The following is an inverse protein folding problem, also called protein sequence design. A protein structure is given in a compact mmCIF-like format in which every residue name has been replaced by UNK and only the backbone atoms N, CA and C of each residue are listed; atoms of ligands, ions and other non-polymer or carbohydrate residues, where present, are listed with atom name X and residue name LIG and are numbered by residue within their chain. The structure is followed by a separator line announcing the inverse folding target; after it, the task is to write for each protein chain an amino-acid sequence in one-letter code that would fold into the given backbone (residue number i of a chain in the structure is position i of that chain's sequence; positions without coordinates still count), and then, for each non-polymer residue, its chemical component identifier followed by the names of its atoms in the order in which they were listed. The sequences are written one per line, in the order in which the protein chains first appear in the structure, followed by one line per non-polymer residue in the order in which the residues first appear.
data_IF_296390545690
#
_entry.id   IF_296390545690
#
_cell.length_a   1.000
_cell.length_b   1.000
_cell.length_c   1.000
_cell.angle_alpha   90.00
_cell.angle_beta   90.00
_cell.angle_gamma   90.00
#
_symmetry.space_group_name_H-M   'P 1'
#
loop_
_entity.id
_entity.type
_entity.pdbx_description
1 polymer ?
#
# COMPACT_ATOMS: atom_id res chain seq x y z
N UNK A 1 -0.43 -4.69 9.10
CA UNK A 1 -0.20 -4.17 10.28
C UNK A 1 1.06 -2.99 9.94
N UNK A 2 0.39 -1.47 9.74
CA UNK A 2 1.53 -0.91 9.82
C UNK A 2 2.29 -0.54 10.87
N UNK A 3 3.68 -0.91 11.21
CA UNK A 3 4.42 -0.12 12.17
C UNK A 3 5.24 1.11 11.89
N UNK A 4 4.88 1.94 12.17
CA UNK A 4 6.07 3.30 12.32
C UNK A 4 6.74 3.45 13.24
N UNK A 5 7.75 4.03 12.98
CA UNK A 5 9.01 4.01 13.78
C UNK A 5 9.43 5.78 13.47
N UNK A 6 9.27 6.12 14.56
CA UNK A 6 9.84 7.82 14.73
C UNK A 6 11.15 7.87 13.86
N UNK A 7 11.67 8.70 13.06
CA UNK A 7 13.13 8.62 12.74
C UNK A 7 13.24 10.26 14.07
N UNK A 8 14.60 10.31 14.66
CA UNK A 8 15.32 11.67 14.98
C UNK A 8 16.30 11.82 14.10
N UNK A 9 16.80 13.01 14.45
CA UNK A 9 17.72 13.88 13.67
C UNK A 9 19.14 12.89 13.82
N UNK A 10 19.67 12.69 14.91
CA UNK A 10 20.65 11.69 15.82
C UNK A 10 20.24 10.33 14.99
N UNK A 11 19.35 9.86 14.70
CA UNK A 11 19.11 8.38 14.22
C UNK A 11 19.90 8.46 12.36
N UNK A 12 19.37 9.53 12.11
CA UNK A 12 19.42 9.84 10.66
C UNK A 12 20.86 9.77 10.94
N UNK A 13 21.35 10.59 11.02
CA UNK A 13 22.99 10.59 10.97
C UNK A 13 23.79 8.64 10.79
N UNK A 14 23.28 8.01 11.88
CA UNK A 14 23.12 6.78 12.30
C UNK A 14 23.11 5.82 11.16
N UNK A 15 21.64 5.85 10.72
CA UNK A 15 20.97 4.62 10.11
C UNK A 15 21.20 5.02 8.69
N UNK A 16 21.28 6.47 8.10
CA UNK A 16 20.39 7.08 6.60
C UNK A 16 21.84 7.22 6.31
N UNK A 17 23.21 6.93 6.18
CA UNK A 17 24.79 7.62 4.86
C UNK A 17 24.07 8.20 4.43
N UNK A 18 24.04 9.66 4.48
CA UNK A 18 23.68 10.88 3.94
C UNK A 18 22.40 10.21 2.70
N UNK A 19 21.81 9.34 2.46
CA UNK A 19 20.71 8.29 1.61
C UNK A 19 19.43 8.22 1.70
N UNK A 20 18.74 8.13 0.47
CA UNK A 20 17.34 7.80 0.77
C UNK A 20 16.81 6.99 1.26
N UNK A 21 15.67 6.73 1.76
CA UNK A 21 15.45 5.41 2.62
C UNK A 21 14.81 4.69 1.29
N UNK A 22 14.26 4.80 0.69
CA UNK A 22 13.03 3.99 -0.34
C UNK A 22 13.66 3.02 -0.67
N UNK A 23 13.13 2.08 -1.69
CA UNK A 23 13.36 0.97 -1.79
C UNK A 23 14.41 -0.18 -0.85
N UNK A 24 14.32 0.04 0.40
CA UNK A 24 15.64 -0.50 1.09
C UNK A 24 14.68 -1.19 2.35
N UNK A 25 15.21 -1.97 3.12
CA UNK A 25 14.58 -2.94 3.86
C UNK A 25 15.39 -2.88 5.19
N UNK A 26 14.75 -3.47 6.43
CA UNK A 26 15.15 -3.42 7.40
C UNK A 26 15.43 -4.79 8.83
N UNK A 27 15.88 -5.12 9.18
CA UNK A 27 15.56 -6.27 10.08
C UNK A 27 14.86 -5.71 11.51
N UNK A 28 14.63 -6.50 12.20
CA UNK A 28 12.97 -6.12 13.37
C UNK A 28 13.76 -7.40 14.26
N UNK A 29 14.30 -7.26 15.07
CA UNK A 29 14.35 -8.03 16.49
C UNK A 29 13.50 -7.40 17.62
N UNK A 30 13.39 -8.35 18.54
CA UNK A 30 12.14 -7.89 19.69
C UNK A 30 12.52 -8.75 20.75
N UNK A 31 13.51 -8.31 22.02
CA UNK A 31 14.17 -8.77 22.80
C UNK A 31 13.08 -9.79 24.14
N UNK A 32 11.81 -9.31 24.21
CA UNK A 32 11.16 -9.95 24.97
C UNK A 32 10.57 -10.79 24.01
N UNK A 33 10.31 -10.96 22.58
CA UNK A 33 10.39 -12.36 21.83
C UNK A 33 11.32 -13.46 21.81
N UNK A 34 12.12 -12.54 21.62
CA UNK A 34 13.18 -13.78 21.01
C UNK A 34 14.61 -12.91 21.20
N UNK A 35 16.14 -13.60 21.94
CA UNK A 35 16.89 -12.84 21.71
C UNK A 35 17.62 -12.87 20.63
N UNK A 36 17.47 -13.85 19.67
CA UNK A 36 18.21 -13.94 18.48
C UNK A 36 17.14 -14.22 16.69
N UNK A 37 15.86 -14.17 17.13
CA UNK A 37 15.37 -13.76 16.29
C UNK A 37 14.85 -12.07 15.56
N UNK A 38 15.72 -12.23 13.61
CA UNK A 38 15.38 -11.19 13.33
C UNK A 38 14.87 -11.60 12.11
N UNK A 39 14.06 -10.53 12.08
CA UNK A 39 12.98 -10.66 10.51
C UNK A 39 13.28 -9.60 9.70
N UNK A 40 13.78 -9.67 8.26
CA UNK A 40 13.56 -8.71 7.22
C UNK A 40 11.89 -8.25 6.92
N UNK A 41 11.73 -6.76 6.51
CA UNK A 41 11.04 -6.10 6.49
C UNK A 41 10.81 -5.13 5.76
N UNK A 42 10.27 -5.20 4.22
CA UNK A 42 11.16 -3.64 3.50
C UNK A 42 9.80 -2.00 3.85
N UNK A 43 10.89 -1.04 3.94
CA UNK A 43 10.58 0.08 4.11
C UNK A 43 9.46 0.41 2.97
N UNK A 44 8.21 1.19 4.01
CA UNK A 44 7.00 2.00 2.78
C UNK A 44 7.24 3.30 2.67
N UNK A 45 8.18 3.86 3.31
CA UNK A 45 8.09 5.13 3.84
C UNK A 45 9.43 5.76 3.13
N UNK A 46 9.58 7.44 2.99
CA UNK A 46 10.45 8.06 2.74
C UNK A 46 11.21 8.95 3.80
N UNK A 47 12.33 9.81 3.52
CA UNK A 47 12.92 10.52 4.94
C UNK A 47 11.98 11.65 4.88
N UNK A 48 11.62 12.27 4.08
CA UNK A 48 10.43 13.50 4.60
C UNK A 48 9.41 12.91 5.29
N UNK A 49 8.56 11.72 5.40
CA UNK A 49 7.97 11.51 5.98
C UNK A 49 7.87 11.62 8.07
N UNK A 50 9.33 11.81 8.11
CA UNK A 50 9.89 11.69 9.31
C UNK A 50 9.90 10.49 10.26
N UNK A 51 9.41 9.08 9.42
CA UNK A 51 9.51 8.03 10.27
C UNK A 51 10.04 6.63 9.22
N UNK A 52 9.98 5.46 9.74
CA UNK A 52 10.44 4.60 8.90
C UNK A 52 8.46 3.59 9.18
N UNK A 53 8.36 3.30 8.08
CA UNK A 53 7.30 2.49 8.26
C UNK A 53 7.74 1.45 7.79
N UNK A 54 7.22 0.24 8.27
CA UNK A 54 6.91 -1.40 7.47
C UNK A 54 5.75 -1.79 8.07
N UNK A 55 5.54 -2.80 6.75
CA UNK A 55 4.26 -3.56 6.71
C UNK A 55 4.30 -4.92 6.79
N UNK A 56 3.60 -5.65 7.91
CA UNK A 56 3.46 -6.75 8.73
C UNK A 56 2.54 -7.61 8.55
N UNK A 57 2.82 -8.43 7.80
CA UNK A 57 1.25 -9.77 7.92
C UNK A 57 1.65 -10.48 8.91
N UNK A 58 0.56 -10.00 9.95
CA UNK A 58 -0.13 -11.06 10.60
C UNK A 58 -0.44 -11.87 10.89
N UNK A 59 0.47 -12.94 10.60
CA UNK A 59 -0.29 -14.93 10.47
C UNK A 59 0.04 -15.40 11.25
N UNK A 60 1.16 -15.94 11.79
CA UNK A 60 1.49 -16.46 12.52
C UNK A 60 2.90 -17.11 12.95
N UNK A 61 3.34 -17.45 14.02
CA UNK A 61 4.61 -17.39 15.03
C UNK A 61 4.64 -16.21 15.53
N UNK A 62 6.31 -15.50 14.82
CA UNK A 62 7.02 -14.09 15.88
C UNK A 62 6.10 -13.22 15.76
N UNK A 63 5.37 -12.85 14.27
CA UNK A 63 4.64 -11.59 13.56
C UNK A 63 3.13 -11.52 14.65
N UNK A 64 2.98 -12.75 14.49
CA UNK A 64 1.72 -12.59 15.62
C UNK A 64 1.37 -11.94 17.13
N UNK A 65 3.33 -12.70 18.00
CA UNK A 65 3.25 -12.23 18.86
C UNK A 65 3.62 -10.76 19.58
N UNK A 66 4.67 -10.80 18.02
CA UNK A 66 4.74 -9.05 18.12
C UNK A 66 3.36 -7.99 17.89
N UNK A 67 2.89 -8.49 17.11
CA UNK A 67 1.81 -7.87 17.10
C UNK A 67 0.84 -7.77 18.27
N UNK A 68 0.64 -8.41 19.17
CA UNK A 68 0.21 -9.00 20.69
C UNK A 68 0.97 -7.76 21.50
N UNK A 69 2.45 -8.24 21.43
CA UNK A 69 2.57 -7.13 22.25
C UNK A 69 2.96 -5.83 21.88
N UNK A 70 2.49 -4.96 20.49
CA UNK A 70 2.82 -3.92 20.55
C UNK A 70 1.04 -3.43 20.23
N UNK A 71 -0.04 -4.01 20.03
CA UNK A 71 -1.34 -3.90 20.23
C UNK A 71 -1.76 -4.13 21.35
N UNK A 72 -1.75 -5.16 22.48
CA UNK A 72 -2.37 -5.69 22.90
C UNK A 72 -3.34 -6.85 22.16
N UNK A 73 -3.73 -7.62 23.21
CA UNK A 73 -4.24 -8.85 23.25
C UNK A 73 -5.83 -8.61 22.59
N UNK A 74 -6.23 -7.57 22.33
CA UNK A 74 -7.52 -7.13 22.84
C UNK A 74 -8.08 -6.66 20.78
N UNK A 75 -6.93 -6.20 20.02
CA UNK A 75 -6.67 -6.33 18.64
C UNK A 75 -6.25 -6.79 17.91
N UNK A 76 -6.15 -8.35 18.28
CA UNK A 76 -5.46 -9.07 17.80
C UNK A 76 -6.72 -9.93 17.42
N UNK A 77 -7.66 -9.62 18.05
CA UNK A 77 -8.73 -10.29 17.95
C UNK A 77 -10.17 -10.02 17.23
N UNK A 78 -10.11 -8.52 16.94
CA UNK A 78 -10.83 -7.89 16.07
C UNK A 78 -9.99 -7.81 14.29
N UNK A 79 -8.83 -7.99 14.44
CA UNK A 79 -8.80 -8.72 13.39
C UNK A 79 -8.92 -9.71 12.66
N UNK A 80 -8.90 -11.16 13.66
CA UNK A 80 -9.62 -11.99 13.50
C UNK A 80 -11.00 -12.63 13.43
N UNK A 81 -11.54 -11.66 13.82
CA UNK A 81 -13.21 -11.19 13.91
C UNK A 81 -13.59 -10.62 12.58
N UNK A 82 -12.95 -9.86 11.99
CA UNK A 82 -13.13 -9.26 10.43
C UNK A 82 -13.70 -10.49 9.27
N UNK A 83 -13.41 -11.47 10.10
CA UNK A 83 -13.58 -12.82 9.23
C UNK A 83 -15.23 -12.80 9.30
N UNK A 84 -16.12 -12.24 10.37
CA UNK A 84 -17.35 -12.17 10.14
C UNK A 84 -18.12 -11.16 9.83
N UNK A 85 -18.09 -10.24 8.83
CA UNK A 85 -19.26 -9.36 8.86
C UNK A 85 -20.56 -10.26 7.86
N UNK A 86 -21.37 -10.33 9.04
CA UNK A 86 -22.67 -11.28 7.74
C UNK A 86 -23.00 -9.82 6.72
N UNK A 87 -22.98 -9.67 5.61
CA UNK A 87 -23.86 -9.43 4.28
C UNK A 87 -25.63 -9.31 5.12
N UNK A 88 -26.23 -7.96 4.92
CA UNK A 88 -27.44 -8.52 4.82
C UNK A 88 -27.85 -9.10 4.21
N UNK A 89 -29.10 -9.57 4.17
CA UNK A 89 -29.89 -10.92 3.16
C UNK A 89 -30.19 -10.13 2.04
N UNK A 90 -29.45 -11.13 0.67
CA UNK A 90 -30.10 -10.63 -0.30
C UNK A 90 -31.71 -10.50 0.00
N UNK A 91 -32.32 -9.96 -0.66
CA UNK A 91 -33.59 -9.77 -0.64
C UNK A 91 -33.73 -10.54 -2.17
N UNK A 92 -34.66 -11.58 -2.18
CA UNK A 92 -34.65 -12.46 -3.17
C UNK A 92 -35.88 -11.17 -3.87
N UNK A 93 -36.00 -11.14 -5.55
CA UNK A 93 -36.40 -10.96 -6.26
C UNK A 93 -37.13 -12.04 -7.44
N UNK A 94 -37.65 -12.45 -6.48
CA UNK A 94 -38.51 -13.58 -7.76
C UNK A 94 -39.66 -13.05 -8.14
N UNK A 95 -39.84 -12.58 -9.30
CA UNK A 95 -41.25 -12.37 -10.16
C UNK A 95 -42.05 -11.25 -9.89
N UNK A 96 -41.65 -10.43 -10.96
CA UNK A 96 -43.29 -10.39 -11.72
C UNK A 96 -42.90 -10.04 -13.51
N UNK A 97 -43.74 -10.65 -14.03
CA UNK A 97 -43.87 -10.51 -15.72
C UNK A 97 -45.16 -9.60 -15.86
N UNK A 98 -45.30 -9.09 -17.15
CA UNK A 98 -46.16 -8.52 -17.46
C UNK A 98 -46.65 -7.09 -16.26
N UNK A 99 -47.31 -6.05 -17.30
CA UNK A 99 -47.44 -5.29 -19.33
C UNK A 99 -47.49 -4.22 -19.10
N UNK A 100 -47.88 -3.94 -20.37
CA UNK A 100 -47.75 -2.32 -21.07
C UNK A 100 -48.98 -1.59 -20.79
N UNK A 101 -49.07 -0.29 -20.48
CA UNK A 101 -49.70 0.94 -21.10
C UNK A 101 -49.49 1.78 -20.63
N UNK A 102 -49.62 3.70 -21.37
CA UNK A 102 -49.61 5.08 -21.93
C UNK A 102 -49.97 5.43 -21.07
N UNK A 103 -49.94 7.03 -21.10
CA UNK A 103 -50.60 7.85 -20.87
C UNK A 103 -50.23 9.16 -19.54
N UNK A 104 -49.93 9.93 -19.81
CA UNK A 104 -49.99 11.33 -19.64
C UNK A 104 -50.15 11.97 -18.47
N UNK A 105 -49.96 13.69 -18.66
CA UNK A 105 -50.71 14.60 -17.73
C UNK A 105 -50.23 15.25 -16.33
N UNK A 106 -49.49 16.52 -16.53
CA UNK A 106 -49.51 17.35 -15.59
C UNK A 106 -49.52 17.48 -14.04
N UNK A 107 -48.22 18.64 -13.65
CA UNK A 107 -48.18 19.63 -13.10
C UNK A 107 -49.00 19.51 -11.19
N UNK A 108 -48.14 20.34 -10.36
CA UNK A 108 -48.20 21.08 -9.42
C UNK A 108 -48.13 20.49 -7.84
N UNK A 109 -47.40 21.05 -7.49
CA UNK A 109 -47.27 22.37 -6.06
C UNK A 109 -47.97 20.95 -4.87
N UNK A 110 -46.99 21.87 -3.44
CA UNK A 110 -47.37 21.90 -2.19
C UNK A 110 -47.56 21.21 -1.15
N UNK A 111 -46.73 20.82 0.14
CA UNK A 111 -47.27 20.92 1.17
C UNK A 111 -48.20 19.53 1.66
N UNK A 112 -47.54 18.95 2.96
CA UNK A 112 -47.29 19.00 3.98
C UNK A 112 -47.37 17.83 5.16
N UNK A 113 -46.63 17.63 6.11
CA UNK A 113 -47.05 16.97 7.59
C UNK A 113 -46.65 15.89 7.63
N UNK A 114 -45.92 14.69 7.71
CA UNK A 114 -46.12 13.64 7.94
C UNK A 114 -44.41 13.43 9.37
N UNK A 115 -44.58 14.05 10.24
CA UNK A 115 -43.00 14.00 11.17
C UNK A 115 -42.90 12.23 11.23
N UNK A 116 -41.61 11.63 11.06
CA UNK A 116 -41.20 10.66 11.27
C UNK A 116 -39.87 11.39 12.63
N UNK A 117 -39.95 10.57 13.63
CA UNK A 117 -39.02 10.87 14.75
C UNK A 117 -37.43 10.52 14.35
N UNK A 118 -36.82 11.38 13.91
CA UNK A 118 -35.35 11.23 13.94
C UNK A 118 -34.56 10.59 15.12
N UNK A 119 -34.14 9.37 15.21
CA UNK A 119 -33.53 9.14 16.55
C UNK A 119 -32.26 9.16 16.44
N UNK A 120 -31.62 10.64 16.90
CA UNK A 120 -30.42 11.05 16.96
C UNK A 120 -29.68 9.77 18.22
N UNK A 121 -28.99 9.16 17.20
CA UNK A 121 -27.87 8.04 17.49
C UNK A 121 -26.73 8.55 17.53
N UNK A 122 -26.57 8.72 19.09
CA UNK A 122 -25.14 9.74 19.05
C UNK A 122 -24.09 9.34 18.47
N UNK A 123 -23.51 10.28 17.23
CA UNK A 123 -22.11 10.07 17.07
C UNK A 123 -21.73 10.00 18.39
N UNK A 124 -20.67 8.76 17.99
CA UNK A 124 -19.39 8.59 18.60
C UNK A 124 -18.42 8.95 17.78
N UNK A 125 -18.07 10.14 18.20
CA UNK A 125 -16.81 10.93 17.11
C UNK A 125 -15.60 9.73 17.69
N UNK A 126 -14.95 9.97 16.27
CA UNK A 126 -13.47 9.69 16.34
C UNK A 126 -12.65 10.57 16.52
N UNK A 127 -11.87 10.62 18.06
CA UNK A 127 -11.19 11.01 19.05
C UNK A 127 -9.82 11.01 18.00
N UNK A 128 -9.74 11.96 17.32
CA UNK A 128 -8.02 12.48 17.43
C UNK A 128 -7.21 12.12 18.58
N UNK A 129 -6.39 10.66 18.20
CA UNK A 129 -5.40 10.47 18.67
C UNK A 129 -4.03 11.34 18.94
N UNK A 130 -4.28 12.43 19.32
CA UNK A 130 -3.30 13.41 19.92
C UNK A 130 -3.20 12.97 21.08
N UNK A 131 -1.87 12.83 21.42
CA UNK A 131 -0.69 12.57 22.90
C UNK A 131 -0.99 11.02 23.28
N UNK A 132 -0.26 10.36 23.01
CA UNK A 132 0.56 9.14 24.00
C UNK A 132 1.61 10.22 24.52
N UNK A 133 1.40 10.74 25.53
CA UNK A 133 2.87 11.22 26.49
C UNK A 133 3.23 10.06 26.82
N UNK A 134 4.66 10.17 26.85
CA UNK A 134 5.48 9.14 27.23
C UNK A 134 6.88 9.81 28.06
N UNK A 135 7.08 9.49 29.40
CA UNK A 135 8.06 9.62 30.43
C UNK A 135 9.88 9.46 29.40
N UNK A 136 10.28 10.58 29.72
CA UNK A 136 11.53 10.03 29.19
C UNK A 136 12.62 9.92 30.45
N UNK A 137 13.18 8.80 30.39
CA UNK A 137 14.43 8.47 30.56
C UNK A 137 15.50 9.29 29.78
N UNK A 138 16.50 10.40 30.86
CA UNK A 138 17.62 10.85 30.81
C UNK A 138 18.39 10.00 29.81
N UNK A 139 19.40 10.99 29.16
CA UNK A 139 20.60 10.63 27.71
C UNK A 139 21.83 10.17 28.93
N UNK A 140 22.31 10.07 29.94
CA UNK A 140 23.94 10.00 30.32
C UNK A 140 24.18 8.74 30.74
N UNK A 141 23.56 7.61 30.40
CA UNK A 141 24.09 6.58 30.80
C UNK A 141 24.13 5.69 29.21
N UNK A 142 23.18 5.97 28.40
CA UNK A 142 23.72 4.76 27.02
C UNK A 142 25.28 5.34 26.18
N UNK A 143 25.19 6.44 26.19
CA UNK A 143 26.79 7.10 25.47
C UNK A 143 27.69 6.37 25.60
N UNK A 144 28.20 5.22 26.19
CA UNK A 144 29.17 4.92 26.40
C UNK A 144 29.71 3.72 25.62
N UNK A 145 29.22 3.79 24.56
CA UNK A 145 30.32 2.10 23.85
C UNK A 145 29.77 2.81 22.07
N UNK A 146 31.10 3.05 21.65
CA UNK A 146 31.06 2.91 20.56
C UNK A 146 31.40 2.34 19.68
N UNK A 147 30.85 2.05 18.19
CA UNK A 147 30.65 1.25 16.79
C UNK A 147 29.83 1.21 16.04
N UNK A 148 30.60 0.84 14.56
CA UNK A 148 29.64 0.73 13.61
C UNK A 148 28.38 -0.21 13.13
N UNK A 149 27.07 0.22 13.00
CA UNK A 149 26.27 -0.49 12.83
C UNK A 149 25.41 -0.33 13.96
N UNK A 150 25.20 0.63 14.46
CA UNK A 150 24.32 0.33 15.37
C UNK A 150 22.82 0.16 15.52
N UNK A 151 22.45 -0.54 15.85
CA UNK A 151 21.30 -1.11 16.68
C UNK A 151 20.28 -0.45 17.64
N UNK A 152 19.20 0.48 17.02
CA UNK A 152 17.87 0.80 17.74
C UNK A 152 17.25 0.69 18.52
N UNK A 153 17.34 0.48 19.72
CA UNK A 153 16.05 0.39 20.45
C UNK A 153 14.98 1.20 20.55
N UNK A 154 13.36 0.73 20.47
CA UNK A 154 12.68 1.33 20.93
C UNK A 154 11.25 0.30 21.85
N UNK A 155 10.80 1.97 22.52
CA UNK A 155 10.01 1.61 23.43
C UNK A 155 10.29 0.35 24.27
N UNK A 156 11.10 1.32 25.70
CA UNK A 156 11.19 0.49 27.08
C UNK A 156 12.25 -0.80 26.40
N UNK A 157 12.87 -0.90 25.73
CA UNK A 157 14.23 -1.34 25.31
C UNK A 157 14.14 -2.97 24.59
N UNK A 158 12.59 -3.20 24.38
CA UNK A 158 12.40 -4.82 23.80
C UNK A 158 12.16 -4.76 22.00
N UNK A 159 11.77 -3.51 21.26
CA UNK A 159 12.20 -3.55 20.03
C UNK A 159 13.43 -2.80 19.46
N UNK A 160 14.16 -3.70 18.81
CA UNK A 160 15.49 -3.37 17.87
C UNK A 160 15.68 -3.54 16.32
N UNK A 161 16.10 -2.23 15.98
CA UNK A 161 16.44 -2.22 14.27
C UNK A 161 17.48 -1.99 14.07
N UNK A 162 17.88 -3.37 13.02
CA UNK A 162 19.25 -2.86 12.05
C UNK A 162 19.23 -1.83 11.57
N UNK A 163 20.50 -1.42 10.74
CA UNK A 163 20.60 -0.60 9.84
C UNK A 163 19.86 -0.69 8.43
N UNK A 164 19.93 0.05 7.89
CA UNK A 164 19.04 -0.10 6.41
C UNK A 164 19.90 -1.32 5.24
N UNK A 165 19.22 -1.87 4.31
CA UNK A 165 19.71 -2.77 4.29
C UNK A 165 19.46 -2.58 2.21
N UNK A 166 20.12 -2.45 1.43
CA UNK A 166 19.92 -2.55 -0.10
C UNK A 166 18.96 -3.57 -0.65
N UNK A 167 17.95 -3.02 -1.57
CA UNK A 167 17.37 -4.14 -2.16
C UNK A 167 17.47 -4.11 -3.76
N UNK A 168 16.97 -4.84 -4.49
CA UNK A 168 17.48 -4.68 -6.41
C UNK A 168 15.91 -3.99 -6.58
N UNK A 169 14.50 -3.56 -5.92
CA UNK A 169 13.74 -3.32 -6.74
C UNK A 169 13.77 -1.63 -6.90
N UNK A 170 14.40 -1.29 -5.91
CA UNK A 170 15.14 0.06 -6.10
C UNK A 170 15.56 0.62 -7.14
N UNK A 171 15.82 0.04 -8.29
CA UNK A 171 16.72 0.33 -9.52
C UNK A 171 15.56 0.33 -10.45
N UNK A 172 15.18 -0.37 -10.16
CA UNK A 172 13.55 0.15 -11.24
C UNK A 172 13.44 1.83 -12.26
N UNK A 173 14.24 2.83 -10.98
CA UNK A 173 14.33 3.83 -11.63
C UNK A 173 14.77 4.28 -12.69
N UNK A 174 15.73 3.61 -12.70
CA UNK A 174 17.00 3.77 -13.57
C UNK A 174 16.11 4.05 -14.83
N UNK A 175 15.01 3.35 -15.48
CA UNK A 175 14.28 3.10 -16.61
C UNK A 175 13.64 4.22 -17.01
N UNK A 176 13.41 4.89 -17.43
CA UNK A 176 12.04 5.80 -18.09
C UNK A 176 10.16 5.34 -18.07
N UNK A 177 10.30 3.88 -17.83
CA UNK A 177 8.97 3.45 -17.15
C UNK A 177 9.22 2.57 -16.12
N UNK A 178 8.63 2.56 -15.03
CA UNK A 178 8.87 1.26 -13.81
C UNK A 178 7.43 0.44 -13.52
N UNK A 179 7.57 -0.65 -13.85
CA UNK A 179 6.22 -1.63 -13.31
C UNK A 179 6.78 -2.01 -12.55
N UNK A 180 5.48 -2.12 -11.08
CA UNK A 180 5.59 -2.17 -10.07
C UNK A 180 4.43 -3.46 -9.66
N UNK A 181 5.31 -4.76 -9.50
CA UNK A 181 3.94 -6.12 -9.43
C UNK A 181 4.35 -6.09 -8.05
N UNK A 182 3.52 -6.50 -7.16
CA UNK A 182 3.06 -6.79 -5.86
C UNK A 182 2.06 -7.44 -5.21
N UNK A 183 2.05 -8.27 -4.09
CA UNK A 183 0.98 -8.98 -3.69
C UNK A 183 1.13 -8.96 -2.20
N UNK A 184 0.50 -8.95 -1.18
CA UNK A 184 0.17 -8.11 0.26
C UNK A 184 0.93 -7.49 0.73
N UNK A 185 1.68 -7.72 1.69
CA UNK A 185 2.10 -6.69 2.15
C UNK A 185 3.86 -6.12 1.39
N UNK A 186 4.69 -7.18 0.07
CA UNK A 186 5.17 -6.35 -0.87
C UNK A 186 5.00 -5.01 -1.57
N UNK A 187 3.81 -4.35 -1.13
CA UNK A 187 3.24 -3.25 -1.53
C UNK A 187 4.14 -2.21 -0.98
N UNK A 188 4.92 -2.37 0.40
CA UNK A 188 5.82 -2.11 0.75
C UNK A 188 6.72 -0.72 0.34
N UNK A 189 7.77 -1.71 -0.82
CA UNK A 189 8.92 -1.35 -1.30
C UNK A 189 8.51 -0.29 -2.29
N UNK A 190 7.30 -0.70 -2.87
CA UNK A 190 6.50 -0.07 -4.02
C UNK A 190 5.77 1.58 -3.79
N UNK A 191 5.27 1.36 -2.48
CA UNK A 191 5.36 2.82 -1.81
C UNK A 191 6.22 3.61 -1.90
N UNK A 192 7.15 3.41 -1.26
CA UNK A 192 8.58 3.72 -1.10
C UNK A 192 9.10 4.80 -2.21
N UNK A 193 9.13 3.99 -3.14
CA UNK A 193 9.62 3.95 -4.78
C UNK A 193 8.30 5.03 -5.36
N UNK A 194 7.24 4.90 -5.58
CA UNK A 194 6.24 5.83 -5.77
C UNK A 194 6.54 7.35 -5.22
N UNK A 195 6.59 7.20 -3.37
CA UNK A 195 6.58 8.00 -2.83
C UNK A 195 8.04 9.42 -3.36
N UNK A 196 9.11 8.55 -3.20
CA UNK A 196 10.33 8.30 -3.99
C UNK A 196 10.24 9.38 -4.97
N UNK A 197 9.59 9.29 -6.12
CA UNK A 197 9.58 9.88 -7.07
C UNK A 197 8.74 10.93 -7.35
N UNK A 198 7.33 10.90 -7.16
CA UNK A 198 6.44 12.12 -6.66
C UNK A 198 7.18 13.13 -6.01
N UNK A 199 8.15 13.04 -5.34
CA UNK A 199 8.81 13.95 -4.27
C UNK A 199 9.81 14.81 -5.09
N UNK A 200 10.15 13.86 -6.12
CA UNK A 200 11.78 14.51 -6.46
C UNK A 200 11.67 14.46 -7.97
N UNK A 201 10.49 14.57 -8.59
CA UNK A 201 10.71 14.80 -10.20
C UNK A 201 10.86 16.29 -10.32
N UNK A 202 11.45 16.66 -11.64
CA UNK A 202 11.96 17.86 -12.28
C UNK A 202 13.71 17.86 -11.21
N UNK A 203 14.20 17.11 -9.89
CA UNK A 203 15.42 16.83 -9.74
C UNK A 203 16.35 15.51 -10.39
N UNK A 204 16.96 16.16 -11.70
CA UNK A 204 18.01 15.35 -12.48
C UNK A 204 19.09 14.71 -11.71
N UNK A 205 19.29 15.01 -10.45
CA UNK A 205 20.22 15.02 -9.59
C UNK A 205 20.08 13.07 -8.88
N UNK A 206 18.24 13.07 -8.58
CA UNK A 206 17.96 12.02 -8.27
C UNK A 206 16.84 11.23 -8.83
N UNK A 207 16.29 12.07 -9.84
CA UNK A 207 15.84 11.22 -10.65
C UNK A 207 15.63 11.30 -12.27
N UNK A 208 16.89 10.57 -12.72
CA UNK A 208 17.41 10.79 -14.48
C UNK A 208 16.37 10.80 -15.14
N UNK A 209 15.85 9.55 -15.16
CA UNK A 209 15.22 8.98 -16.75
C UNK A 209 13.48 8.66 -16.16
N UNK A 210 13.56 7.93 -15.05
CA UNK A 210 11.78 8.09 -14.66
C UNK A 210 10.81 8.99 -15.06
N UNK A 211 9.42 8.66 -15.90
CA UNK A 211 8.59 9.46 -16.55
C UNK A 211 6.99 8.63 -15.94
N UNK A 212 7.18 7.64 -16.07
CA UNK A 212 5.53 6.85 -15.42
C UNK A 212 5.88 5.09 -14.60
N UNK A 213 5.08 5.52 -13.84
CA UNK A 213 5.05 4.51 -13.01
C UNK A 213 4.01 4.02 -13.19
N UNK A 214 3.64 2.04 -13.14
CA UNK A 214 2.65 1.30 -13.36
C UNK A 214 2.66 0.36 -12.00
N UNK A 215 2.09 0.85 -11.19
CA UNK A 215 1.77 -0.09 -10.34
C UNK A 215 0.37 -1.01 -10.11
N UNK A 216 1.03 -2.44 -9.88
CA UNK A 216 -0.23 -3.47 -10.09
C UNK A 216 0.35 -4.32 -8.81
N UNK A 217 -1.00 -4.13 -7.93
CA UNK A 217 -1.32 -5.11 -6.58
C UNK A 217 -2.15 -5.89 -6.31
N UNK A 218 -1.79 -6.99 -6.29
CA UNK A 218 -2.75 -7.65 -5.62
C UNK A 218 -2.95 -8.39 -4.31
N UNK A 219 -4.52 -8.37 -3.80
CA UNK A 219 -5.04 -8.18 -2.64
C UNK A 219 -6.38 -9.66 -2.37
N UNK A 220 -6.40 -10.15 -1.30
CA UNK A 220 -7.32 -10.66 -0.96
C UNK A 220 -8.93 -10.11 -0.09
N UNK A 221 -8.44 -8.99 0.74
CA UNK A 221 -9.25 -8.46 0.81
C UNK A 221 -9.11 -7.23 0.79
N UNK A 222 -10.65 -6.42 1.05
CA UNK A 222 -10.68 -4.73 0.16
C UNK A 222 -9.93 -3.84 1.57
N UNK A 223 -10.19 -4.07 2.99
CA UNK A 223 -9.43 -3.30 3.84
C UNK A 223 -7.76 -2.79 3.53
N UNK A 224 -7.25 -4.02 2.87
CA UNK A 224 -6.34 -3.65 2.59
C UNK A 224 -5.96 -2.28 1.65
N UNK A 225 -6.62 -2.10 1.06
CA UNK A 225 -6.75 -0.89 0.36
C UNK A 225 -6.41 0.24 1.18
N UNK A 226 -6.70 0.51 2.53
CA UNK A 226 -6.39 1.72 3.37
C UNK A 226 -4.87 2.08 3.33
N UNK A 227 -4.01 1.22 2.95
CA UNK A 227 -2.60 1.13 2.86
C UNK A 227 -1.87 2.10 1.78
N UNK A 228 -3.11 2.26 0.60
CA UNK A 228 -2.47 3.40 -0.75
C UNK A 228 -3.13 4.38 0.08
N UNK A 229 -4.24 5.15 0.63
CA UNK A 229 -5.34 6.12 0.87
C UNK A 229 -4.22 7.45 1.05
N UNK A 230 -3.05 7.05 1.90
CA UNK A 230 -1.86 8.10 1.96
C UNK A 230 -0.75 8.65 0.98
N UNK A 231 -1.21 7.54 0.07
CA UNK A 231 -0.27 7.88 -1.49
C UNK A 231 -0.72 8.61 -2.20
N UNK A 232 -2.28 7.73 -2.47
CA UNK A 232 -3.01 8.62 -3.17
C UNK A 232 -3.59 9.60 -3.47
N UNK A 233 -3.79 10.22 -1.81
CA UNK A 233 -4.00 11.65 -1.54
C UNK A 233 -2.79 12.54 -1.74
N UNK A 234 -1.74 11.88 -1.39
CA UNK A 234 -0.50 12.72 -2.14
C UNK A 234 -0.17 13.02 -3.61
N UNK A 235 -0.47 11.60 -4.28
CA UNK A 235 -0.41 11.74 -5.63
C UNK A 235 -1.53 13.04 -6.57
N UNK A 236 -2.65 12.99 -5.67
CA UNK A 236 -3.64 13.77 -6.00
C UNK A 236 -3.77 15.04 -5.80
N UNK A 237 -2.77 15.55 -4.51
CA UNK A 237 -2.41 16.56 -4.35
C UNK A 237 -1.82 17.64 -5.05
N UNK A 238 -0.69 16.43 -5.91
CA UNK A 238 0.14 17.40 -6.91
C UNK A 238 0.06 17.35 -8.13
N UNK A 239 -1.30 16.55 -8.35
CA UNK A 239 -1.77 16.51 -9.58
C UNK A 239 -1.08 15.45 -10.74
N UNK A 240 -0.20 14.26 -9.92
CA UNK A 240 0.19 13.64 -10.76
C UNK A 240 -0.35 12.29 -11.27
N UNK A 241 -1.59 12.48 -11.18
CA UNK A 241 -2.30 11.09 -11.57
C UNK A 241 -2.26 10.71 -13.05
N UNK A 242 -1.53 11.31 -13.78
CA UNK A 242 -1.43 11.01 -15.10
C UNK A 242 -0.31 10.24 -15.55
N UNK A 243 0.98 10.55 -14.28
CA UNK A 243 2.23 9.85 -14.15
C UNK A 243 2.24 8.42 -13.92
N UNK A 244 1.19 8.10 -12.30
CA UNK A 244 1.33 6.78 -11.92
C UNK A 244 0.26 6.22 -12.12
N UNK A 245 -0.24 5.33 -12.72
CA UNK A 245 -1.38 4.30 -12.56
C UNK A 245 -1.41 3.35 -11.75
N UNK A 246 -2.50 3.11 -11.44
CA UNK A 246 -2.61 1.52 -9.95
C UNK A 246 -3.63 0.83 -10.52
N UNK A 247 -3.18 -0.47 -10.04
CA UNK A 247 -4.48 -1.49 -10.97
C UNK A 247 -4.56 -2.34 -9.89
N UNK A 248 -5.18 -2.61 -8.83
CA UNK A 248 -5.56 -3.27 -8.09
C UNK A 248 -6.61 -4.49 -8.24
N UNK A 249 -5.65 -5.96 -8.63
CA UNK A 249 -6.36 -7.24 -8.69
C UNK A 249 -6.79 -7.77 -7.48
N UNK A 250 -8.16 -7.46 -7.45
CA UNK A 250 -8.79 -8.60 -6.22
C UNK A 250 -9.32 -9.71 -6.27
N UNK A 251 -8.29 -10.63 -5.48
CA UNK A 251 -8.95 -12.49 -5.76
C UNK A 251 -9.51 -12.75 -4.59
N UNK A 252 -9.98 -11.91 -3.73
CA UNK A 252 -11.25 -12.00 -2.68
C UNK A 252 -12.21 -13.00 -2.98
N UNK A 253 -13.58 -12.44 -2.52
CA UNK A 253 -14.57 -13.11 -2.93
C UNK A 253 -15.34 -12.55 -4.22
N UNK A 254 -15.38 -13.81 -5.23
CA UNK A 254 -16.14 -13.72 -6.52
C UNK A 254 -17.52 -13.43 -7.01
N UNK A 255 -18.06 -13.11 -5.65
CA UNK A 255 -19.63 -12.91 -5.91
C UNK A 255 -19.55 -11.05 -6.08
N UNK A 256 -18.72 -10.64 -6.27
CA UNK A 256 -18.74 -8.84 -6.27
C UNK A 256 -18.15 -8.59 -7.82
N UNK A 257 -19.86 -7.91 -8.34
CA UNK A 257 -19.54 -7.81 -9.57
C UNK A 257 -18.22 -6.50 -10.31
N UNK A 258 -17.59 -6.32 -11.16
CA UNK A 258 -17.25 -5.46 -11.68
C UNK A 258 -17.93 -3.59 -11.36
N UNK A 259 -18.92 -3.87 -11.38
CA UNK A 259 -20.01 -2.64 -10.83
C UNK A 259 -19.66 -2.09 -9.40
N UNK A 260 -19.11 -3.09 -8.77
CA UNK A 260 -19.39 -2.70 -7.45
C UNK A 260 -17.61 -2.62 -6.74
N UNK A 261 -16.51 -2.54 -7.84
CA UNK A 261 -15.40 -2.82 -7.89
C UNK A 261 -14.95 -1.40 -8.10
N UNK A 262 -15.68 -0.11 -7.70
CA UNK A 262 -15.32 0.99 -7.87
C UNK A 262 -14.86 1.66 -7.13
N UNK A 263 -13.45 2.20 -7.13
CA UNK A 263 -12.64 3.13 -6.43
C UNK A 263 -12.99 3.96 -5.50
N UNK A 264 -14.41 5.12 -5.51
CA UNK A 264 -14.95 5.57 -4.70
C UNK A 264 -15.54 5.17 -3.60
N UNK A 265 -15.84 3.99 -3.41
CA UNK A 265 -16.46 3.32 -2.35
C UNK A 265 -15.97 2.42 -1.74
N UNK A 266 -14.67 2.46 -2.03
CA UNK A 266 -13.56 2.30 -0.59
C UNK A 266 -12.50 3.42 -0.80
N UNK A 267 -12.53 4.15 -1.38
CA UNK A 267 -11.68 5.49 -0.74
C UNK A 267 -12.10 6.50 -0.63
N UNK A 268 -13.41 7.06 0.64
CA UNK A 268 -14.51 7.61 0.82
C UNK A 268 -14.13 8.50 1.38
N UNK A 269 -12.45 9.01 2.04
CA UNK A 269 -12.11 10.50 1.96
C UNK A 269 -11.16 11.03 0.55
N UNK A 270 -11.54 10.34 -0.71
CA UNK A 270 -10.96 10.87 -1.72
C UNK A 270 -11.45 10.86 -3.20
N UNK A 271 -12.99 11.40 -2.36
CA UNK A 271 -14.37 11.27 -3.66
C UNK A 271 -14.22 11.66 -5.25
N UNK A 272 -12.85 12.26 -5.52
CA UNK A 272 -12.49 12.66 -6.92
C UNK A 272 -11.18 12.04 -7.35
N UNK A 273 -11.51 10.58 -7.14
CA UNK A 273 -10.65 9.32 -7.01
C UNK A 273 -11.03 9.14 -8.85
N UNK A 274 -10.31 9.16 -9.93
CA UNK A 274 -11.21 8.29 -11.21
C UNK A 274 -10.23 7.21 -11.29
N UNK A 275 -11.30 6.28 -12.13
CA UNK A 275 -10.94 4.82 -12.53
C UNK A 275 -9.87 4.93 -13.75
N UNK A 276 -9.49 5.98 -14.15
CA UNK A 276 -8.50 6.44 -15.16
C UNK A 276 -6.84 6.12 -14.40
N UNK A 277 -6.80 6.57 -12.90
CA UNK A 277 -5.66 6.70 -12.09
C UNK A 277 -5.59 5.38 -10.88
N UNK A 278 -6.93 4.76 -10.15
CA UNK A 278 -7.04 4.13 -9.93
C UNK A 278 -7.98 2.49 -10.44
N UNK A 279 -7.90 1.67 -10.88
CA UNK A 279 -8.61 0.61 -11.42
C UNK A 279 -8.92 -0.52 -10.56
N UNK A 280 -9.95 -1.25 -9.84
CA UNK A 280 -10.09 -1.65 -8.91
C UNK A 280 -10.73 -3.38 -10.34
N UNK A 281 -10.00 -4.06 -10.06
CA UNK A 281 -9.83 -5.26 -11.51
C UNK A 281 -10.04 -6.91 -10.64
N UNK A 282 -11.62 -7.48 -10.75
CA UNK A 282 -11.66 -8.98 -10.25
C UNK A 282 -10.36 -9.94 -10.88
N UNK A 283 -10.20 -11.22 -10.39
CA UNK A 283 -9.37 -11.92 -10.62
C UNK A 283 -7.79 -11.45 -10.33
N UNK A 284 -6.77 -12.66 -11.02
CA UNK A 284 -5.59 -12.37 -10.90
C UNK A 284 -5.24 -11.55 -11.74
N UNK A 285 -3.85 -10.94 -11.64
CA UNK A 285 -2.70 -9.84 -12.27
C UNK A 285 -2.40 -10.62 -13.98
N UNK A 286 -2.65 -10.29 -14.97
CA UNK A 286 -2.05 -10.06 -15.80
C UNK A 286 -0.53 -9.53 -16.22
N UNK A 287 -0.01 -9.94 -15.76
CA UNK A 287 1.59 -9.42 -16.36
C UNK A 287 2.02 -9.05 -17.91
N UNK A 288 1.10 -10.34 -18.43
CA UNK A 288 1.38 -9.96 -20.37
C UNK A 288 1.10 -8.60 -20.49
N UNK A 289 -0.75 -8.86 -20.05
CA UNK A 289 -1.54 -7.54 -20.60
C UNK A 289 -1.04 -6.03 -19.89
N UNK A 290 -0.15 -6.39 -18.83
CA UNK A 290 0.24 -5.31 -18.26
C UNK A 290 1.75 -4.56 -19.15
N UNK A 291 2.34 -5.53 -19.41
CA UNK A 291 3.57 -5.19 -20.22
C UNK A 291 3.14 -4.58 -21.44
N UNK A 292 2.48 -4.84 -22.01
CA UNK A 292 1.79 -4.59 -23.24
C UNK A 292 0.84 -3.01 -23.72
N UNK A 293 0.29 -3.06 -22.49
CA UNK A 293 -0.37 -1.46 -22.32
C UNK A 293 0.90 -0.72 -22.00
N UNK A 294 1.79 -0.94 -21.10
CA UNK A 294 2.54 0.02 -20.43
C UNK A 294 3.64 0.11 -21.71
N UNK A 295 3.95 -0.85 -22.75
CA UNK A 295 5.02 -0.84 -23.64
C UNK A 295 4.42 0.28 -25.30
N UNK A 296 2.87 -0.12 -24.98
CA UNK A 296 1.82 0.72 -25.93
C UNK A 296 1.63 2.14 -25.64
N UNK A 297 1.59 2.35 -24.51
CA UNK A 297 1.49 3.74 -24.13
C UNK A 297 2.82 4.36 -24.15
N UNK A 298 3.81 3.64 -24.08
CA UNK A 298 4.90 4.78 -23.64
C UNK A 298 5.95 4.50 -24.60
N UNK A 299 6.03 4.50 -25.86
CA UNK A 299 6.59 3.60 -27.17
C UNK A 299 8.31 4.21 -27.47
N UNK A 300 9.16 3.49 -27.68
CA UNK A 300 10.47 3.76 -27.40
C UNK A 300 11.02 4.63 -26.32
N UNK A 301 10.62 3.65 -24.74
CA UNK A 301 11.26 4.00 -23.83
C UNK A 301 11.61 3.08 -23.33
N UNK A 302 12.90 3.05 -22.41
CA UNK A 302 13.50 2.02 -21.53
C UNK A 302 12.37 1.37 -20.66
N UNK A 303 12.39 -0.04 -19.94
CA UNK A 303 11.26 -0.51 -19.18
C UNK A 303 12.22 -1.06 -18.23
N UNK A 304 11.36 -0.89 -16.69
CA UNK A 304 11.68 -1.52 -15.71
C UNK A 304 11.12 -2.57 -15.26
N UNK A 305 10.44 -3.69 -14.82
CA UNK A 305 9.94 -4.61 -13.95
C UNK A 305 10.51 -5.31 -12.69
N UNK A 306 9.73 -4.71 -11.82
CA UNK A 306 10.07 -5.29 -10.57
C UNK A 306 8.87 -6.26 -9.49
N UNK A 307 9.38 -7.71 -9.07
CA UNK A 307 7.85 -8.05 -8.26
C UNK A 307 8.31 -8.42 -6.94
N UNK A 308 7.72 -8.24 -6.13
CA UNK A 308 7.39 -8.43 -4.66
C UNK A 308 6.47 -9.20 -4.04
N UNK A 309 6.04 -10.10 -3.28
CA UNK A 309 5.39 -11.07 -2.67
C UNK A 309 5.14 -12.21 -2.68
N UNK A 310 4.52 -13.05 -2.84
CA UNK A 310 3.93 -14.56 -2.74
C UNK A 310 5.35 -15.51 -4.23
N UNK A 311 6.00 -16.42 -3.76
CA UNK A 311 6.53 -16.82 -4.92
C UNK A 311 6.01 -17.39 -6.41
N UNK A 312 4.80 -17.47 -6.41
CA UNK A 312 3.59 -18.07 -7.72
C UNK A 312 4.04 -16.55 -8.20
N UNK A 313 3.15 -15.43 -7.60
CA UNK A 313 3.55 -14.17 -8.46
C UNK A 313 4.67 -13.71 -8.70
N UNK A 314 5.66 -13.52 -8.19
CA UNK A 314 6.94 -13.45 -8.46
C UNK A 314 7.78 -14.16 -9.72
N UNK A 315 7.57 -15.58 -9.48
CA UNK A 315 8.11 -16.60 -10.84
C UNK A 315 7.02 -15.96 -11.94
N UNK A 316 5.63 -15.81 -11.61
CA UNK A 316 5.32 -15.43 -13.30
C UNK A 316 5.59 -14.18 -13.66
N UNK A 317 5.83 -13.40 -12.82
CA UNK A 317 6.09 -12.10 -13.52
C UNK A 317 7.73 -12.54 -13.88
N UNK A 318 8.54 -12.92 -13.21
CA UNK A 318 10.17 -12.97 -13.57
C UNK A 318 9.33 -13.88 -15.46
N UNK A 319 8.79 -15.15 -15.25
CA UNK A 319 8.46 -16.00 -16.29
C UNK A 319 8.09 -15.13 -17.98
N UNK A 320 6.99 -14.26 -17.20
CA UNK A 320 6.30 -13.51 -18.57
C UNK A 320 6.84 -12.46 -19.04
N UNK A 321 8.41 -11.73 -17.93
CA UNK A 321 8.83 -10.97 -18.88
C UNK A 321 10.19 -11.56 -19.77
N UNK A 322 10.26 -12.56 -19.19
CA UNK A 322 11.42 -13.47 -19.97
C UNK A 322 10.72 -13.99 -21.15
N UNK A 323 9.41 -13.87 -21.73
CA UNK A 323 8.41 -14.69 -22.91
C UNK A 323 8.55 -13.44 -23.30
N UNK A 324 8.18 -11.91 -22.77
CA UNK A 324 8.18 -11.24 -23.55
C UNK A 324 9.50 -10.69 -24.21
N UNK A 325 10.22 -10.31 -23.22
CA UNK A 325 11.85 -10.63 -24.49
C UNK A 325 12.42 -11.21 -25.25
N UNK A 326 11.70 -12.26 -25.39
CA UNK A 326 11.81 -13.67 -26.52
C UNK A 326 11.09 -13.31 -27.28
N UNK A 327 9.82 -12.47 -27.75
CA UNK A 327 9.11 -12.40 -28.45
C UNK A 327 9.14 -10.90 -29.05
N UNK A 328 9.28 -9.83 -28.24
CA UNK A 328 9.51 -8.56 -28.53
C UNK A 328 10.47 -7.90 -29.05
N UNK A 329 10.76 -7.43 -30.07
CA UNK A 329 11.95 -6.29 -30.36
C UNK A 329 12.75 -5.72 -29.09
N UNK A 330 14.11 -5.66 -29.75
CA UNK A 330 15.23 -5.25 -28.63
C UNK A 330 14.17 -3.59 -28.38
N UNK A 331 13.54 -2.74 -28.90
CA UNK A 331 13.40 -2.10 -28.44
C UNK A 331 12.29 -1.74 -27.12
N UNK A 332 11.48 -2.70 -26.91
CA UNK A 332 10.36 -3.12 -25.91
C UNK A 332 11.16 -4.46 -25.24
N UNK A 333 11.86 -4.26 -24.82
CA UNK A 333 12.36 -5.21 -23.70
C UNK A 333 12.50 -4.28 -22.44
N UNK A 334 12.79 -5.58 -21.18
CA UNK A 334 12.15 -4.58 -20.39
C UNK A 334 13.27 -5.67 -19.61
N UNK A 335 14.07 -4.52 -18.54
CA UNK A 335 14.71 -5.06 -17.78
C UNK A 335 14.14 -5.92 -15.99
N UNK A 336 14.15 -6.70 -15.75
CA UNK A 336 13.44 -7.90 -14.45
C UNK A 336 14.30 -7.75 -13.24
N UNK A 337 13.89 -6.78 -12.24
CA UNK A 337 14.81 -6.56 -10.84
C UNK A 337 14.00 -7.08 -9.60
N UNK A 338 14.67 -8.23 -8.85
CA UNK A 338 14.33 -8.72 -8.16
C UNK A 338 14.17 -8.54 -7.27
N UNK A 339 12.71 -8.92 -6.66
CA UNK A 339 12.19 -8.43 -5.59
C UNK A 339 12.02 -9.49 -3.90
#
# INVERSE_FOLDING_TARGET
MELRIPIEKKDLKRYCFEQDIFGKFIYIGCTSLSLVQWHPFDVASTIEDGYISVFISVSSGWTQKLSQKIFGSSKAQQAQQAKKISYPPSQDYLGNKTVFANSDASESNLSSNGGIKICESQVSGFTDVSEIQVEFLTNDEVARKGGQNAFVSYESGDLIISGLQDSMPKYVIENEVAILVCGGTGIAPMISIIKYFIRNIGNKKKIENLKNIYLVWSIKKYYYLGLLEELLAEIISRDLQSLVKIFVHYTGDYSLTSAQLVPQNFFNRLPNISSQFVRIIPGRNDVYSLLEAATTENPGCTYGLTAVGPNLLVRNARRTTTAWNRSSPFMLKVNYYEG
#
